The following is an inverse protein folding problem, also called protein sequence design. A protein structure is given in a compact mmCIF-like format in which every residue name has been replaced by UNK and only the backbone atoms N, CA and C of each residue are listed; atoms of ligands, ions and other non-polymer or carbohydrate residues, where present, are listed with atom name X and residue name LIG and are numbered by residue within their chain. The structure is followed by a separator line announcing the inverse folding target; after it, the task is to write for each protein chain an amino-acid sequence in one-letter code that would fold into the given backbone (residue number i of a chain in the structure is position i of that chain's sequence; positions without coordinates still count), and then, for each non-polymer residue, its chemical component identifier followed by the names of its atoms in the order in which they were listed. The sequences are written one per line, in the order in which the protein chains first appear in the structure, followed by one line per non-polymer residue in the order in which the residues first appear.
data_IF_393128033477
#
_entry.id   IF_393128033477
#
_cell.length_a   1.000
_cell.length_b   1.000
_cell.length_c   1.000
_cell.angle_alpha   90.00
_cell.angle_beta   90.00
_cell.angle_gamma   90.00
#
_symmetry.space_group_name_H-M   'P 1'
#
loop_
_entity.id
_entity.type
_entity.pdbx_description
1 polymer ?
#
# COMPACT_ATOMS: atom_id res chain seq x y z
N UNK A 1 15.72 8.21 2.30
CA UNK A 1 14.61 7.91 1.47
C UNK A 1 15.20 6.72 0.63
N UNK A 2 14.56 5.79 0.30
CA UNK A 2 15.10 5.00 -0.79
C UNK A 2 13.58 5.06 -1.13
N UNK A 3 13.86 4.52 -2.84
CA UNK A 3 12.84 4.04 -3.37
C UNK A 3 12.68 3.03 -4.65
N UNK A 4 11.90 1.97 -4.13
CA UNK A 4 11.56 0.58 -4.81
C UNK A 4 10.43 0.01 -5.26
N UNK A 5 10.17 -0.86 -5.83
CA UNK A 5 9.13 -1.56 -6.60
C UNK A 5 8.50 -2.16 -5.06
N UNK A 6 7.70 -2.51 -4.78
CA UNK A 6 6.85 -2.96 -3.86
C UNK A 6 6.84 -4.21 -4.16
N UNK A 7 6.92 -5.35 -2.82
CA UNK A 7 6.90 -6.89 -3.06
C UNK A 7 5.43 -7.28 -2.63
N UNK A 8 5.58 -8.59 -2.39
CA UNK A 8 4.36 -9.25 -1.54
C UNK A 8 4.35 -9.09 0.03
N UNK A 9 5.65 -8.91 -0.02
CA UNK A 9 6.00 -8.66 1.92
C UNK A 9 5.58 -7.35 2.45
N UNK A 10 5.32 -6.50 1.72
CA UNK A 10 5.32 -5.30 1.70
C UNK A 10 3.31 -4.56 1.55
N UNK A 11 3.02 -6.05 1.59
CA UNK A 11 1.16 -5.70 1.31
C UNK A 11 0.55 -5.49 2.33
N UNK A 12 1.11 -6.25 3.58
CA UNK A 12 0.03 -5.76 5.37
C UNK A 12 0.66 -4.44 5.02
N UNK A 13 1.72 -4.23 5.55
CA UNK A 13 2.43 -2.99 6.34
C UNK A 13 1.98 -1.69 5.25
N UNK A 14 1.63 -1.87 3.78
CA UNK A 14 0.88 -0.84 3.00
C UNK A 14 -0.28 -0.60 3.19
N UNK A 15 -1.14 -1.74 3.34
CA UNK A 15 -2.57 -1.86 3.58
C UNK A 15 -2.71 -1.02 5.28
N UNK A 16 -1.83 -1.40 6.19
CA UNK A 16 -1.75 -0.48 7.59
C UNK A 16 -1.67 0.96 7.33
N UNK A 17 -0.92 1.43 6.70
CA UNK A 17 -0.65 2.44 6.02
C UNK A 17 -1.59 3.22 5.39
N UNK A 18 -2.15 2.38 4.46
CA UNK A 18 -3.43 3.23 3.82
C UNK A 18 -4.50 3.68 4.51
N UNK A 19 -4.80 2.57 5.58
CA UNK A 19 -5.84 2.66 6.11
C UNK A 19 -6.05 2.93 7.38
N UNK A 20 -5.02 3.84 7.87
CA UNK A 20 -4.16 3.97 9.01
C UNK A 20 -5.38 5.33 9.99
N UNK A 21 -5.81 6.17 8.73
CA UNK A 21 -6.50 7.51 8.76
C UNK A 21 -8.11 7.29 8.71
N UNK A 22 -8.13 5.83 8.19
CA UNK A 22 -9.84 5.42 7.55
C UNK A 22 -9.94 6.60 6.69
N UNK A 23 -11.96 6.01 6.48
CA UNK A 23 -12.37 7.36 5.47
C UNK A 23 -11.87 8.65 6.34
N UNK A 24 -11.40 9.40 5.43
CA UNK A 24 -11.38 10.89 5.53
C UNK A 24 -11.78 11.35 3.96
N UNK A 25 -11.89 13.12 4.70
CA UNK A 25 -12.19 14.28 3.66
C UNK A 25 -11.34 14.65 2.18
N UNK A 26 -9.96 14.04 2.88
CA UNK A 26 -9.03 13.89 1.48
C UNK A 26 -8.89 13.41 1.09
N UNK A 27 -9.35 11.66 1.22
CA UNK A 27 -8.71 10.25 0.87
C UNK A 27 -10.16 9.48 0.86
N UNK A 28 -10.72 8.78 0.02
CA UNK A 28 -11.99 8.32 -0.36
C UNK A 28 -11.29 7.13 -0.77
N UNK A 29 -10.74 5.90 0.06
CA UNK A 29 -9.85 4.43 0.52
C UNK A 29 -11.24 3.59 1.09
N UNK A 30 -12.12 3.10 -0.13
CA UNK A 30 -12.85 2.01 0.54
C UNK A 30 -11.98 0.78 0.88
N UNK A 31 -12.08 0.03 1.61
CA UNK A 31 -10.99 -0.70 2.22
C UNK A 31 -11.49 -1.93 1.54
N UNK A 32 -12.63 -2.85 1.18
CA UNK A 32 -12.37 -3.73 0.07
C UNK A 32 -11.58 -3.44 -0.93
N UNK A 33 -12.16 -2.21 -1.64
CA UNK A 33 -11.24 -2.22 -3.23
C UNK A 33 -9.73 -1.80 -2.82
N UNK A 34 -8.90 -1.15 -1.87
CA UNK A 34 -7.97 -1.19 -1.26
C UNK A 34 -7.29 -2.45 -1.39
N UNK A 35 -7.71 -3.19 -0.48
CA UNK A 35 -7.21 -5.24 -0.20
C UNK A 35 -7.50 -5.88 -2.10
N UNK A 36 -8.50 -5.17 -2.45
CA UNK A 36 -8.36 -5.86 -4.12
C UNK A 36 -7.22 -5.52 -4.84
N UNK A 37 -6.87 -4.53 -4.60
CA UNK A 37 -5.41 -3.57 -5.44
C UNK A 37 -4.17 -4.11 -4.43
N UNK A 38 -4.00 -4.07 -3.15
CA UNK A 38 -2.88 -4.76 -2.88
C UNK A 38 -2.92 -6.29 -3.26
N UNK A 39 -3.78 -7.16 -3.23
CA UNK A 39 -3.89 -8.41 -3.93
C UNK A 39 -3.28 -8.76 -5.34
N UNK A 40 -3.76 -7.59 -5.90
CA UNK A 40 -3.51 -7.27 -7.65
C UNK A 40 -1.54 -7.14 -7.60
N UNK A 41 -1.44 -6.43 -6.53
CA UNK A 41 0.24 -6.49 -6.58
C UNK A 41 1.04 -7.46 -5.87
N UNK A 42 0.50 -8.11 -4.94
CA UNK A 42 1.10 -9.49 -4.50
C UNK A 42 1.25 -10.87 -5.89
N UNK A 43 0.56 -10.21 -7.10
CA UNK A 43 0.14 -11.11 -7.69
C UNK A 43 0.70 -10.81 -9.10
N UNK A 44 1.18 -9.68 -9.15
CA UNK A 44 2.31 -8.92 -10.26
C UNK A 44 0.93 -8.19 -11.15
N UNK A 45 -0.18 -8.33 -11.09
CA UNK A 45 -1.31 -7.73 -11.91
C UNK A 45 -1.02 -6.67 -11.62
N UNK A 46 -0.56 -5.42 -10.99
CA UNK A 46 -0.50 -4.26 -10.40
C UNK A 46 0.95 -4.19 -10.01
N UNK A 47 2.01 -2.58 -10.55
CA UNK A 47 2.74 -2.19 -9.72
C UNK A 47 2.47 -1.09 -9.08
N UNK A 48 3.37 -1.51 -8.25
CA UNK A 48 3.45 -0.63 -7.31
C UNK A 48 5.02 -0.08 -6.67
N UNK A 49 5.04 1.00 -6.43
CA UNK A 49 6.71 1.86 -6.00
C UNK A 49 6.02 2.00 -4.24
N UNK A 50 7.20 1.75 -3.55
CA UNK A 50 7.60 1.62 -2.58
C UNK A 50 8.55 2.67 -1.70
N UNK A 51 8.08 4.00 -1.45
CA UNK A 51 9.65 5.06 -0.28
C UNK A 51 9.65 4.23 0.82
N UNK A 52 10.95 4.32 1.56
CA UNK A 52 11.10 3.89 2.52
C UNK A 52 12.13 4.61 3.25
N UNK A 53 12.00 4.90 4.25
CA UNK A 53 13.15 6.07 4.84
C UNK A 53 13.03 5.25 6.44
N UNK A 54 14.04 5.20 7.31
CA UNK A 54 14.79 4.36 8.28
C UNK A 54 14.32 3.37 8.09
N UNK A 55 13.40 2.41 7.57
CA UNK A 55 12.91 1.06 7.76
C UNK A 55 11.11 1.52 7.69
N UNK A 56 11.03 2.12 7.69
CA UNK A 56 9.47 2.87 7.74
C UNK A 56 9.09 3.12 6.05
N UNK A 57 7.72 3.12 6.06
CA UNK A 57 7.06 3.34 4.90
C UNK A 57 5.91 4.78 4.92
#
# INVERSE_FOLDING_TARGET
MQLRAAQKADIEAMGDLLLEHGPNTWNYLPEAEVRVDLAAIATDQTRAWLAEEGGEL
#
